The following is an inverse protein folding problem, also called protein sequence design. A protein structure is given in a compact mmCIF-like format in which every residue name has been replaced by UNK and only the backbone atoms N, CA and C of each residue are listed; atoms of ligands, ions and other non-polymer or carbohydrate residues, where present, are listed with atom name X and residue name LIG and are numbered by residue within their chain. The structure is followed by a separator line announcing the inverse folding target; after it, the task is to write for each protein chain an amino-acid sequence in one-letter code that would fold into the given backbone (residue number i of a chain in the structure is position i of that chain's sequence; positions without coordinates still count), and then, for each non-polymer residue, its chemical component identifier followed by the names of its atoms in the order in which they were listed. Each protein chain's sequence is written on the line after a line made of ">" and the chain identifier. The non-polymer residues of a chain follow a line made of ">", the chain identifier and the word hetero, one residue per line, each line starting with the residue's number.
data_IF_588104325782
#
_entry.id   IF_588104325782
#
_cell.length_a   1.000
_cell.length_b   1.000
_cell.length_c   1.000
_cell.angle_alpha   90.00
_cell.angle_beta   90.00
_cell.angle_gamma   90.00
#
_symmetry.space_group_name_H-M   'P 1'
#
loop_
_entity.id
_entity.type
_entity.pdbx_description
1 polymer ?
#
# COMPACT_ATOMS: atom_id res chain seq x y z
N UNK A 1 -3.66 -12.70 15.97
CA UNK A 1 -3.13 -12.18 14.49
C UNK A 1 -2.05 -11.09 14.96
N UNK A 2 -0.65 -11.26 14.10
CA UNK A 2 0.08 -10.37 14.26
C UNK A 2 -0.57 -8.94 13.41
N UNK A 3 -0.52 -7.81 14.15
CA UNK A 3 -0.57 -6.46 12.68
C UNK A 3 0.31 -6.06 12.05
N UNK A 4 0.28 -5.83 11.13
CA UNK A 4 1.34 -5.86 9.86
C UNK A 4 0.46 -4.28 9.50
N UNK A 5 1.83 -3.50 9.81
CA UNK A 5 2.10 -2.11 9.32
C UNK A 5 3.10 -1.78 8.01
N UNK A 6 2.30 -1.00 7.24
CA UNK A 6 3.24 -0.71 6.26
C UNK A 6 3.59 0.55 5.62
N UNK A 7 4.24 1.18 4.92
CA UNK A 7 4.74 2.56 4.89
C UNK A 7 3.93 2.93 3.35
N UNK A 8 2.82 3.70 3.63
CA UNK A 8 2.33 4.46 2.05
C UNK A 8 3.28 4.94 1.39
N UNK A 9 4.08 5.33 0.41
CA UNK A 9 4.55 6.14 -0.57
C UNK A 9 3.85 6.80 -1.45
N UNK A 10 4.48 7.67 -2.28
CA UNK A 10 4.18 8.79 -3.21
C UNK A 10 2.71 9.52 -3.52
N UNK A 11 2.43 9.23 -2.22
CA UNK A 11 1.13 10.54 -2.21
C UNK A 11 1.43 11.75 -2.81
N UNK A 12 2.65 12.37 -2.96
CA UNK A 12 2.77 13.49 -3.66
C UNK A 12 2.32 13.70 -4.80
N UNK A 13 2.44 12.19 -5.63
CA UNK A 13 2.54 11.87 -6.35
C UNK A 13 0.74 12.30 -7.27
N UNK A 14 0.41 12.23 -6.45
CA UNK A 14 -1.28 11.74 -6.70
C UNK A 14 -2.32 13.07 -6.09
N UNK A 15 -3.00 12.82 -5.03
CA UNK A 15 -3.83 13.86 -4.36
C UNK A 15 -3.45 14.06 -3.12
N UNK A 16 -2.05 14.01 -2.51
CA UNK A 16 -1.78 14.34 -1.24
C UNK A 16 -2.04 13.26 0.02
N UNK A 17 -1.73 13.97 0.83
CA UNK A 17 -2.12 12.68 2.62
C UNK A 17 -3.26 13.38 3.19
N UNK A 18 -3.50 14.61 2.90
CA UNK A 18 -4.47 15.54 4.06
C UNK A 18 -5.89 14.82 4.68
N UNK A 19 -6.14 14.22 3.36
CA UNK A 19 -7.37 13.25 3.50
C UNK A 19 -7.31 11.89 4.51
N UNK A 20 -5.91 11.12 4.68
CA UNK A 20 -5.81 10.01 5.37
C UNK A 20 -5.64 9.94 6.53
N UNK A 21 -7.02 9.94 7.45
CA UNK A 21 -7.05 10.07 9.05
C UNK A 21 -6.94 8.77 9.91
N UNK A 22 -6.69 8.69 10.82
CA UNK A 22 -6.64 7.06 11.82
C UNK A 22 -7.75 6.21 11.68
N UNK A 23 -7.66 5.47 10.77
CA UNK A 23 -9.31 4.57 10.65
C UNK A 23 -9.71 4.76 9.04
N UNK A 24 -9.20 5.53 8.52
CA UNK A 24 -9.31 5.49 7.27
C UNK A 24 -9.17 3.70 6.69
N UNK A 25 -10.06 3.42 5.89
CA UNK A 25 -10.05 1.93 4.97
C UNK A 25 -9.43 2.34 3.95
N UNK A 26 -8.52 1.81 3.29
CA UNK A 26 -7.44 1.63 2.12
C UNK A 26 -7.57 0.15 1.46
N UNK A 27 -7.27 0.54 0.19
CA UNK A 27 -6.87 -0.84 -0.47
C UNK A 27 -6.05 -0.97 -1.12
N UNK A 28 -5.39 -2.55 -0.96
CA UNK A 28 -4.04 -2.79 -1.37
C UNK A 28 -4.47 -3.55 -2.95
N UNK A 29 -3.84 -3.34 -4.15
CA UNK A 29 -3.61 -4.10 -5.29
C UNK A 29 -2.52 -4.67 -5.49
N UNK A 30 -2.18 -5.81 -5.77
CA UNK A 30 -0.96 -6.23 -6.34
C UNK A 30 -0.74 -5.87 -7.87
N UNK A 31 0.17 -5.36 -8.41
CA UNK A 31 0.68 -4.86 -9.68
C UNK A 31 1.54 -5.71 -10.46
N UNK A 32 1.36 -7.10 -10.86
CA UNK A 32 2.41 -7.65 -11.38
C UNK A 32 3.08 -7.10 -12.86
N UNK A 33 2.47 -6.20 -13.24
CA UNK A 33 2.77 -5.47 -14.99
C UNK A 33 3.14 -4.07 -14.56
N UNK A 34 3.78 -3.95 -13.46
CA UNK A 34 4.49 -2.31 -13.12
C UNK A 34 5.88 -2.74 -13.57
N UNK A 35 6.35 -1.73 -14.46
CA UNK A 35 7.21 -1.28 -15.29
C UNK A 35 8.12 -1.37 -14.83
N UNK A 36 8.69 -0.84 -13.70
CA UNK A 36 9.71 -1.13 -12.78
C UNK A 36 9.76 -1.60 -11.48
N UNK A 37 8.37 -2.33 -11.00
CA UNK A 37 8.45 -3.53 -9.70
C UNK A 37 7.75 -4.15 -10.01
N UNK A 38 7.76 -5.93 -9.69
CA UNK A 38 6.62 -6.75 -10.26
C UNK A 38 6.48 -7.20 -8.86
N UNK A 39 6.57 -6.73 -8.14
CA UNK A 39 6.01 -6.72 -6.71
C UNK A 39 5.85 -5.47 -6.35
N UNK A 40 4.80 -4.66 -6.63
CA UNK A 40 4.74 -3.66 -6.79
C UNK A 40 3.12 -3.53 -5.87
N UNK A 41 2.43 -3.54 -4.64
CA UNK A 41 1.26 -3.12 -4.56
C UNK A 41 0.58 -1.56 -4.20
N UNK A 42 -0.02 -1.98 -5.04
CA UNK A 42 -0.75 -0.39 -5.40
C UNK A 42 -1.54 0.07 -4.41
N UNK A 43 -2.04 1.22 -3.47
CA UNK A 43 -2.73 1.83 -2.48
C UNK A 43 -3.66 2.58 -3.18
N UNK A 44 -5.26 2.08 -3.06
CA UNK A 44 -6.45 2.89 -3.33
C UNK A 44 -7.23 3.58 -2.17
N UNK A 45 -7.93 4.56 -2.43
CA UNK A 45 -8.61 5.06 -1.52
C UNK A 45 -10.13 4.86 -2.92
N UNK A 46 -10.92 5.06 -2.00
CA UNK A 46 -12.82 4.91 -2.32
C UNK A 46 -12.84 6.01 -3.00
N UNK A 47 -13.61 6.32 -4.09
CA UNK A 47 -13.69 7.39 -5.09
C UNK A 47 -12.01 8.46 -5.25
N UNK A 48 -11.29 8.42 -5.14
CA UNK A 48 -9.87 8.95 -5.07
C UNK A 48 -9.45 7.96 -5.92
N UNK A 49 -9.60 6.83 -6.09
CA UNK A 49 -8.64 6.05 -7.20
C UNK A 49 -7.12 5.66 -6.24
N UNK A 50 -6.35 5.73 -6.84
CA UNK A 50 -4.81 5.29 -6.58
C UNK A 50 -3.84 6.37 -5.83
N UNK A 51 -3.23 6.18 -5.01
CA UNK A 51 -2.88 7.40 -3.53
C UNK A 51 -1.48 6.76 -3.35
N UNK A 52 -1.32 6.29 -4.41
CA UNK A 52 0.17 5.56 -3.90
C UNK A 52 0.84 3.83 -4.06
N UNK A 53 1.78 3.72 -3.45
CA UNK A 53 2.34 2.32 -3.49
C UNK A 53 2.88 1.93 -2.03
N UNK A 54 3.10 0.71 -1.44
CA UNK A 54 3.44 0.35 -0.26
C UNK A 54 5.40 0.13 -0.76
N UNK A 55 5.87 0.86 0.45
CA UNK A 55 7.36 0.97 0.42
C UNK A 55 7.88 -0.25 -0.14
N UNK A 56 9.07 -0.61 -1.08
CA UNK A 56 9.20 -1.79 -1.30
C UNK A 56 10.91 -1.30 -1.13
N UNK A 57 11.89 -0.26 -0.64
CA UNK A 57 12.84 0.12 -0.43
C UNK A 57 13.13 0.19 0.92
N UNK A 58 14.42 -0.38 1.61
CA UNK A 58 15.01 0.03 2.94
C UNK A 58 14.99 1.43 3.31
N UNK A 59 15.19 2.28 2.09
CA UNK A 59 15.14 3.71 2.23
C UNK A 59 13.73 4.26 2.08
N UNK A 60 12.72 3.65 2.38
CA UNK A 60 11.47 4.09 2.30
C UNK A 60 10.44 3.45 2.79
N UNK A 61 10.61 2.62 3.71
CA UNK A 61 10.31 1.61 4.55
C UNK A 61 10.75 2.43 5.79
N UNK A 62 9.58 2.46 6.51
CA UNK A 62 9.94 3.28 7.94
C UNK A 62 9.54 2.59 9.19
N UNK A 63 10.33 2.29 10.42
CA UNK A 63 10.15 1.54 11.63
C UNK A 63 10.21 0.15 11.35
N UNK A 64 8.84 -0.36 11.90
CA UNK A 64 8.56 -1.93 11.77
C UNK A 64 7.89 -2.14 11.02
N UNK A 65 7.50 -1.58 9.95
CA UNK A 65 6.44 -1.48 8.66
C UNK A 65 7.12 -2.81 7.48
N UNK A 66 6.85 -3.19 6.74
CA UNK A 66 6.87 -4.68 6.31
C UNK A 66 7.30 -3.96 4.79
N UNK A 67 7.78 -4.63 3.82
CA UNK A 67 8.05 -3.85 2.37
C UNK A 67 7.19 -4.78 1.59
N UNK A 68 6.75 -3.95 0.44
CA UNK A 68 5.98 -4.83 -0.75
C UNK A 68 5.84 -5.85 -1.11
N UNK A 69 7.48 -6.61 -1.13
CA UNK A 69 7.89 -7.60 -1.67
C UNK A 69 7.55 -8.70 -0.56
N UNK A 70 8.08 -8.67 1.01
CA UNK A 70 7.45 -9.18 1.76
C UNK A 70 5.93 -9.20 2.63
N UNK A 71 5.01 -8.37 2.13
CA UNK A 71 3.69 -8.50 2.10
C UNK A 71 3.55 -9.26 0.84
N UNK A 72 3.76 -9.11 -0.41
CA UNK A 72 3.16 -9.67 -1.61
C UNK A 72 2.83 -10.73 -1.45
N UNK A 73 3.98 -11.59 -0.63
CA UNK A 73 3.54 -12.87 -0.56
C UNK A 73 2.61 -13.17 0.47
N UNK A 74 2.45 -12.56 1.24
CA UNK A 74 1.85 -12.69 2.53
C UNK A 74 0.14 -12.56 2.40
N UNK A 75 0.19 -11.10 1.20
CA UNK A 75 -1.50 -11.36 1.11
C UNK A 75 -1.82 -11.90 -0.30
N UNK A 76 -3.38 -12.36 0.04
CA UNK A 76 -3.89 -12.70 -1.28
C UNK A 76 -4.14 -12.15 -2.31
N UNK A 77 -4.83 -12.01 -3.47
CA UNK A 77 -5.32 -11.33 -4.24
C UNK A 77 -6.44 -10.37 -4.36
N UNK A 78 -7.40 -10.19 -3.36
CA UNK A 78 -7.90 -9.34 -2.46
C UNK A 78 -8.29 -9.47 -1.00
N UNK A 79 -7.75 -8.33 -0.20
CA UNK A 79 -8.57 -8.32 0.79
C UNK A 79 -9.62 -6.89 0.95
N UNK A 80 -10.74 -7.24 0.76
CA UNK A 80 -12.00 -6.56 0.59
C UNK A 80 -12.84 -7.18 2.05
N UNK A 81 -11.99 -6.23 3.15
CA UNK A 81 -12.97 -6.41 4.15
C UNK A 81 -13.94 -4.96 4.15
N UNK A 82 -15.13 -5.06 3.36
CA UNK A 82 -16.48 -4.39 4.03
C UNK A 82 -16.77 -5.63 4.68
N UNK A 83 -18.09 -5.13 6.01
CA UNK A 83 -18.54 -5.60 7.11
C UNK A 83 -19.19 -6.37 6.85
#
# INVERSE_FOLDING_TARGET
>A
MAKVFITLTGTKHYFGNDFLEKGTKIRLEKEPDNEYDKEAIKVTYEGLGKIGYVANSSYTVIGESMSAGRLYDKIGDLIVEDP
#
